data_IF_844374757169
#
_entry.id   IF_844374757169
#
_cell.length_a   1.000
_cell.length_b   1.000
_cell.length_c   1.000
_cell.angle_alpha   90.00
_cell.angle_beta   90.00
_cell.angle_gamma   90.00
#
_symmetry.space_group_name_H-M   'P 1'
#
loop_
_entity.id
_entity.type
_entity.pdbx_description
1 polymer ?
#
# COMPACT_ATOMS: atom_id res chain seq x y z
N UNK A 1 -28.36 -0.40 8.70
CA UNK A 1 -27.68 -0.12 9.66
C UNK A 1 -25.74 0.62 9.41
N UNK A 2 -25.59 1.50 10.50
CA UNK A 2 -24.61 2.11 10.51
C UNK A 2 -23.15 1.09 10.77
N UNK A 3 -22.18 0.09 9.85
CA UNK A 3 -21.14 -0.11 10.66
C UNK A 3 -20.17 0.91 10.81
N UNK A 4 -20.35 1.48 11.89
CA UNK A 4 -19.57 2.31 12.59
C UNK A 4 -18.54 1.95 13.53
N UNK A 5 -17.14 1.43 13.37
CA UNK A 5 -16.09 1.12 14.31
C UNK A 5 -15.75 2.00 15.25
N UNK A 6 -16.64 2.38 16.30
CA UNK A 6 -16.51 3.64 17.37
C UNK A 6 -15.56 2.95 18.52
N UNK A 7 -13.45 2.07 17.99
CA UNK A 7 -12.83 2.38 19.14
C UNK A 7 -12.43 3.83 19.85
N UNK A 8 -12.48 3.83 21.31
CA UNK A 8 -12.36 4.58 21.88
C UNK A 8 -10.63 4.83 21.78
N UNK A 9 -10.18 5.92 21.76
CA UNK A 9 -8.51 5.87 21.31
C UNK A 9 -8.02 5.46 23.18
N UNK A 10 -8.55 5.71 24.36
CA UNK A 10 -8.39 5.32 24.94
C UNK A 10 -8.07 3.82 25.51
N UNK A 11 -8.77 2.97 25.28
CA UNK A 11 -8.33 1.54 24.85
C UNK A 11 -7.77 0.63 24.08
N UNK A 12 -6.82 1.67 23.09
CA UNK A 12 -5.98 1.13 22.38
C UNK A 12 -4.13 1.31 23.50
N UNK A 13 -3.72 -0.18 23.40
CA UNK A 13 -2.11 -0.04 23.33
C UNK A 13 -1.65 0.93 22.77
N UNK A 14 -0.33 2.06 23.64
CA UNK A 14 0.51 2.63 23.27
C UNK A 14 1.54 1.97 22.94
N UNK A 15 2.14 2.16 21.52
CA UNK A 15 3.25 1.50 20.45
C UNK A 15 4.74 1.73 21.41
N UNK A 16 5.57 1.31 21.82
CA UNK A 16 7.04 1.19 22.56
C UNK A 16 7.47 2.23 21.29
N UNK A 17 8.23 3.27 22.32
CA UNK A 17 9.14 4.45 20.85
C UNK A 17 10.06 4.07 19.86
N UNK A 18 9.92 4.94 18.78
CA UNK A 18 11.14 4.35 18.06
C UNK A 18 12.01 4.60 18.44
N UNK A 19 13.57 3.55 17.70
CA UNK A 19 14.67 3.90 18.41
C UNK A 19 14.96 5.18 17.98
N UNK A 20 16.06 5.42 19.11
CA UNK A 20 16.74 6.98 18.83
C UNK A 20 17.49 6.63 18.07
N UNK A 21 17.54 7.96 16.84
CA UNK A 21 17.85 8.83 15.94
C UNK A 21 16.34 7.88 15.11
N UNK A 22 16.44 7.25 14.56
CA UNK A 22 15.22 6.95 13.39
C UNK A 22 13.57 8.08 14.29
N UNK A 23 13.80 8.13 15.42
CA UNK A 23 12.79 9.01 15.69
C UNK A 23 13.14 10.22 15.17
N UNK A 24 13.93 11.23 15.18
CA UNK A 24 14.67 12.57 14.91
C UNK A 24 13.87 12.57 13.21
N UNK A 25 14.67 11.72 12.44
CA UNK A 25 14.59 10.90 10.92
C UNK A 25 13.13 11.68 10.73
N UNK A 26 12.48 10.56 11.48
CA UNK A 26 10.92 11.01 11.09
C UNK A 26 10.26 12.16 11.48
N UNK A 27 10.38 12.92 12.52
CA UNK A 27 9.97 13.98 12.98
C UNK A 27 10.87 15.16 11.64
N UNK A 28 11.79 14.84 11.32
CA UNK A 28 12.18 15.73 10.03
C UNK A 28 11.29 15.12 8.81
N UNK A 29 11.10 14.65 8.13
CA UNK A 29 10.36 13.74 7.15
C UNK A 29 8.80 14.28 7.46
N UNK A 30 7.97 14.13 8.37
CA UNK A 30 7.05 14.63 8.41
C UNK A 30 6.22 16.33 8.94
N UNK A 31 7.56 16.91 8.91
CA UNK A 31 7.59 18.48 8.84
C UNK A 31 7.86 18.80 8.13
N UNK A 32 7.85 17.98 6.63
CA UNK A 32 7.54 18.36 5.20
C UNK A 32 6.74 18.69 4.55
N UNK A 33 6.82 19.58 3.69
CA UNK A 33 5.26 19.72 2.71
C UNK A 33 5.02 18.55 1.85
N UNK A 34 3.74 18.06 2.03
CA UNK A 34 3.44 16.77 1.77
C UNK A 34 2.13 17.55 0.75
N UNK A 35 2.38 17.52 -0.45
CA UNK A 35 1.20 17.68 -1.58
C UNK A 35 0.20 16.46 -1.70
N UNK A 36 -0.98 17.04 -1.84
CA UNK A 36 -1.85 15.73 -2.65
C UNK A 36 -2.52 15.28 -1.09
N UNK A 37 -2.66 16.03 -0.04
CA UNK A 37 -2.42 15.15 1.22
C UNK A 37 -4.71 15.72 1.39
N UNK A 38 -5.43 15.02 2.09
CA UNK A 38 -6.93 15.13 2.03
C UNK A 38 -7.06 16.16 3.45
N UNK A 39 -8.19 16.83 3.02
CA UNK A 39 -8.03 17.85 4.08
C UNK A 39 -8.93 17.88 4.96
N UNK A 40 -8.81 16.79 5.37
CA UNK A 40 -9.44 16.23 6.99
C UNK A 40 -9.25 16.79 8.32
N UNK A 41 -10.00 16.52 8.96
CA UNK A 41 -10.01 16.87 10.71
C UNK A 41 -8.86 16.46 11.07
N UNK A 42 -7.53 17.02 11.93
CA UNK A 42 -6.70 16.55 12.50
C UNK A 42 -7.09 15.81 13.47
N UNK A 43 -7.80 15.72 14.73
CA UNK A 43 -8.16 15.30 16.01
C UNK A 43 -9.09 13.35 15.35
N UNK A 44 -9.12 13.40 14.55
CA UNK A 44 -10.16 12.05 13.82
C UNK A 44 -9.26 11.47 13.12
N UNK A 45 -7.65 11.97 11.76
CA UNK A 45 -7.05 11.40 11.82
C UNK A 45 -6.33 10.95 12.79
N UNK A 46 -5.42 11.33 13.90
CA UNK A 46 -5.18 10.99 14.51
C UNK A 46 -5.69 9.60 15.18
N UNK A 47 -6.89 9.59 15.13
CA UNK A 47 -7.76 8.79 15.97
C UNK A 47 -7.30 7.33 15.14
N UNK A 48 -8.29 7.80 14.25
CA UNK A 48 -8.12 6.50 13.09
C UNK A 48 -6.28 6.12 12.97
N UNK A 49 -5.14 6.96 12.89
CA UNK A 49 -3.93 6.28 12.85
C UNK A 49 -3.73 5.76 13.88
N UNK A 50 -4.01 6.37 15.32
CA UNK A 50 -4.05 5.34 16.54
C UNK A 50 -4.72 3.86 16.14
N UNK A 51 -5.91 3.62 15.49
CA UNK A 51 -6.26 2.66 15.97
C UNK A 51 -5.66 1.76 14.61
N UNK A 52 -5.31 2.23 13.46
CA UNK A 52 -4.26 1.88 12.43
C UNK A 52 -3.14 1.19 13.11
N UNK A 53 -2.13 2.34 13.83
CA UNK A 53 -1.21 1.58 14.84
C UNK A 53 -1.19 0.43 15.24
N UNK A 54 -2.22 0.20 15.73
CA UNK A 54 -2.39 -1.50 16.45
C UNK A 54 -2.96 -2.43 16.20
N UNK A 55 -3.59 -2.60 14.59
CA UNK A 55 -3.97 -3.72 14.03
C UNK A 55 -2.90 -4.47 13.27
N UNK A 56 -3.12 -5.91 12.94
CA UNK A 56 -1.92 -6.66 12.33
C UNK A 56 -1.55 -5.95 11.23
N UNK A 57 -0.18 -5.96 10.52
CA UNK A 57 -0.16 -5.68 9.48
C UNK A 57 0.09 -6.35 8.29
N UNK A 58 -0.64 -5.94 7.19
CA UNK A 58 -0.77 -6.12 5.79
C UNK A 58 0.26 -7.34 5.16
N UNK A 59 1.33 -7.19 5.69
CA UNK A 59 2.65 -7.84 5.17
C UNK A 59 4.17 -7.66 6.33
N UNK A 60 4.56 -8.50 6.30
CA UNK A 60 5.47 -9.02 7.63
C UNK A 60 7.25 -8.22 6.86
N UNK A 61 7.79 -8.11 7.99
CA UNK A 61 9.49 -7.24 7.47
C UNK A 61 10.08 -8.80 6.60
N UNK A 62 10.22 -9.95 6.89
CA UNK A 62 11.05 -10.72 5.79
C UNK A 62 10.46 -10.64 4.74
N UNK A 63 9.38 -10.75 4.41
CA UNK A 63 8.55 -10.73 3.06
C UNK A 63 8.92 -9.40 1.90
N UNK A 64 9.55 -8.22 2.56
CA UNK A 64 9.79 -7.32 2.46
C UNK A 64 11.30 -7.20 1.65
N UNK A 65 11.89 -7.70 2.74
CA UNK A 65 13.13 -8.12 2.64
C UNK A 65 13.32 -9.35 1.33
N UNK A 66 13.15 -10.56 1.42
CA UNK A 66 13.29 -11.04 0.37
C UNK A 66 12.49 -10.60 -1.10
N UNK A 67 11.47 -9.65 -1.28
CA UNK A 67 11.21 -8.84 -2.51
C UNK A 67 12.39 -8.03 -3.01
N UNK A 68 13.19 -7.41 -1.69
CA UNK A 68 14.35 -6.68 -2.36
C UNK A 68 15.38 -7.14 -2.50
N UNK A 69 15.59 -8.71 -2.11
CA UNK A 69 16.43 -9.16 -3.24
C UNK A 69 16.25 -9.90 -4.29
N UNK A 70 14.98 -10.20 -4.87
CA UNK A 70 14.62 -10.57 -6.10
C UNK A 70 14.29 -9.16 -7.14
N UNK A 71 14.52 -7.99 -6.27
CA UNK A 71 14.51 -6.60 -7.06
C UNK A 71 15.90 -6.36 -7.32
N UNK A 72 16.68 -6.80 -6.34
CA UNK A 72 18.11 -6.97 -7.10
C UNK A 72 18.70 -7.38 -7.54
N UNK A 73 17.98 -8.62 -7.85
CA UNK A 73 18.25 -9.87 -8.99
C UNK A 73 17.42 -8.94 -11.14
N UNK A 74 16.52 -8.51 -10.55
CA UNK A 74 15.87 -8.09 -11.04
C UNK A 74 16.92 -6.17 -12.15
N UNK A 75 17.53 -5.49 -10.65
CA UNK A 75 18.32 -4.27 -11.22
C UNK A 75 19.76 -5.27 -12.11
N UNK A 76 19.93 -6.53 -11.52
CA UNK A 76 21.29 -6.80 -12.78
C UNK A 76 20.82 -7.77 -13.56
N UNK A 77 19.35 -7.48 -14.25
CA UNK A 77 19.41 -8.05 -16.04
C UNK A 77 19.18 -9.76 -15.28
N UNK A 78 19.03 -9.89 -14.49
CA UNK A 78 19.15 -11.51 -13.47
C UNK A 78 17.27 -12.12 -13.64
N UNK A 79 16.63 -11.12 -13.54
CA UNK A 79 15.11 -11.18 -13.49
C UNK A 79 14.18 -10.04 -14.08
N UNK A 80 13.34 -10.28 -14.26
CA UNK A 80 12.43 -9.12 -14.86
C UNK A 80 10.82 -8.87 -14.17
N UNK A 81 10.71 -7.42 -13.96
CA UNK A 81 9.45 -7.23 -12.57
C UNK A 81 8.58 -7.06 -13.69
N UNK A 82 7.26 -7.68 -13.34
CA UNK A 82 5.93 -7.82 -13.66
C UNK A 82 5.05 -7.17 -12.51
N UNK A 83 4.69 -6.08 -12.38
CA UNK A 83 3.93 -5.23 -11.75
C UNK A 83 2.45 -4.54 -12.68
N UNK A 84 1.19 -5.06 -12.09
CA UNK A 84 -0.13 -4.72 -12.65
C UNK A 84 -1.09 -4.97 -11.77
N UNK A 85 -2.01 -4.39 -12.34
CA UNK A 85 -3.45 -4.20 -11.20
C UNK A 85 -4.39 -3.33 -11.45
N UNK A 86 -5.37 -3.02 -10.64
CA UNK A 86 -6.43 -1.86 -10.55
C UNK A 86 -5.48 -0.62 -11.10
N UNK A 87 -6.09 0.08 -11.47
CA UNK A 87 -5.92 1.86 -11.74
C UNK A 87 -6.08 2.32 -9.75
N UNK A 88 -7.45 2.08 -9.52
CA UNK A 88 -7.75 2.81 -8.43
C UNK A 88 -8.69 1.28 -7.65
N UNK A 89 -8.45 0.96 -6.49
CA UNK A 89 -9.49 -0.07 -6.45
C UNK A 89 -10.54 0.71 -5.72
N UNK A 90 -11.88 0.13 -5.88
CA UNK A 90 -12.97 0.40 -4.86
C UNK A 90 -13.33 -0.62 -3.66
N UNK A 91 -13.84 -0.48 -2.58
CA UNK A 91 -14.62 -1.06 -1.46
C UNK A 91 -15.55 -1.85 -2.44
N UNK A 92 -16.68 -1.57 -3.49
CA UNK A 92 -17.58 -2.67 -3.78
C UNK A 92 -17.06 -3.03 -4.56
N UNK A 93 -15.68 -2.88 -5.61
CA UNK A 93 -15.15 -4.49 -6.25
C UNK A 93 -14.27 -4.59 -5.81
N UNK A 94 -13.89 -4.78 -4.50
CA UNK A 94 -13.01 -5.25 -3.49
C UNK A 94 -13.46 -7.23 -3.46
N UNK A 95 -14.04 -8.00 -4.24
CA UNK A 95 -14.41 -8.42 -4.30
C UNK A 95 -13.76 -9.76 -4.55
N UNK A 96 -14.19 -11.34 -3.95
CA UNK A 96 -13.94 -12.65 -4.68
C UNK A 96 -13.59 -12.60 -5.49
N UNK A 97 -14.30 -12.32 -6.49
CA UNK A 97 -14.10 -12.74 -7.97
C UNK A 97 -13.64 -12.12 -8.57
N UNK A 98 -13.34 -10.50 -8.25
CA UNK A 98 -12.69 -9.52 -8.90
C UNK A 98 -11.19 -9.58 -8.79
N UNK A 99 -10.80 -9.89 -7.56
CA UNK A 99 -9.45 -9.98 -6.45
C UNK A 99 -8.77 -11.33 -7.78
N UNK A 100 -9.83 -12.48 -7.68
CA UNK A 100 -9.31 -13.88 -8.40
C UNK A 100 -8.93 -13.38 -9.97
N UNK A 101 -9.93 -13.08 -10.49
CA UNK A 101 -9.65 -12.29 -11.91
C UNK A 101 -7.90 -11.93 -12.17
N UNK A 102 -7.58 -10.38 -11.30
CA UNK A 102 -6.76 -9.99 -10.93
C UNK A 102 -5.59 -10.62 -10.98
N UNK A 103 -5.32 -12.04 -10.28
CA UNK A 103 -4.35 -12.50 -9.72
C UNK A 103 -3.58 -13.54 -11.08
N UNK A 104 -5.54 -14.04 -11.80
CA UNK A 104 -5.39 -14.89 -12.79
C UNK A 104 -4.45 -14.12 -13.77
N UNK A 105 -4.69 -13.15 -13.80
CA UNK A 105 -4.06 -12.26 -15.55
C UNK A 105 -2.89 -12.09 -15.22
N UNK A 106 -2.35 -11.18 -14.10
CA UNK A 106 -1.39 -11.57 -13.32
C UNK A 106 -0.06 -12.58 -13.44
N UNK A 107 -0.90 -13.63 -13.00
CA UNK A 107 0.00 -15.29 -13.24
C UNK A 107 -0.05 -15.38 -14.93
N UNK A 108 -0.84 -15.51 -15.64
CA UNK A 108 -1.00 -15.86 -16.93
C UNK A 108 0.23 -14.89 -17.68
N UNK A 109 0.12 -13.15 -17.53
CA UNK A 109 0.75 -12.57 -18.23
C UNK A 109 2.60 -13.10 -17.28
N UNK A 110 2.98 -13.30 -16.62
CA UNK A 110 4.14 -13.77 -15.65
C UNK A 110 5.01 -15.54 -16.75
N UNK A 111 3.64 -15.87 -16.50
CA UNK A 111 4.16 -17.74 -17.42
C UNK A 111 4.74 -16.77 -19.07
N UNK A 112 4.15 -16.08 -19.55
CA UNK A 112 4.85 -15.51 -21.16
C UNK A 112 6.00 -14.87 -21.09
N UNK A 113 5.55 -13.52 -19.78
CA UNK A 113 6.96 -13.15 -19.98
C UNK A 113 8.40 -14.11 -19.29
N UNK A 114 8.04 -15.15 -18.98
CA UNK A 114 9.21 -16.15 -18.46
C UNK A 114 9.86 -16.47 -19.21
N UNK A 115 8.62 -17.17 -20.00
CA UNK A 115 9.09 -17.57 -21.41
C UNK A 115 10.02 -17.03 -22.43
N UNK A 116 9.38 -15.50 -22.50
CA UNK A 116 9.66 -15.11 -23.38
C UNK A 116 11.35 -14.31 -23.29
N UNK A 117 11.29 -13.54 -21.95
CA UNK A 117 12.30 -12.93 -21.21
C UNK A 117 13.89 -14.04 -20.67
N UNK A 118 13.67 -15.72 -20.88
CA UNK A 118 14.27 -16.85 -20.59
C UNK A 118 14.94 -16.05 -19.09
N UNK A 119 14.03 -15.35 -18.00
CA UNK A 119 14.70 -14.86 -16.56
C UNK A 119 13.37 -15.03 -15.77
N UNK A 120 13.42 -15.38 -14.40
CA UNK A 120 12.89 -15.06 -13.30
C UNK A 120 11.66 -13.68 -13.55
N UNK A 121 10.47 -13.86 -13.41
CA UNK A 121 9.62 -12.83 -13.31
C UNK A 121 9.18 -12.82 -11.79
N UNK A 122 9.31 -11.43 -11.59
CA UNK A 122 9.23 -10.70 -9.90
C UNK A 122 7.48 -10.49 -10.09
N UNK A 123 6.93 -10.86 -9.48
CA UNK A 123 5.44 -10.72 -9.68
C UNK A 123 4.46 -9.58 -8.43
N UNK A 124 4.08 -8.20 -9.02
CA UNK A 124 3.71 -7.23 -7.85
C UNK A 124 2.57 -7.11 -8.27
N UNK A 125 1.74 -7.39 -7.80
CA UNK A 125 0.29 -6.48 -7.68
C UNK A 125 0.02 -5.25 -7.15
N UNK A 126 -0.74 -4.26 -7.87
CA UNK A 126 -1.58 -3.48 -7.84
C UNK A 126 -2.32 -3.61 -6.63
N UNK A 127 -2.11 -4.15 -5.28
CA UNK A 127 -3.63 -4.36 -4.78
C UNK A 127 -3.84 -3.71 -3.52
N UNK A 128 -4.62 -4.45 -2.34
CA UNK A 128 -4.86 -4.32 -0.82
C UNK A 128 -3.59 -3.06 -0.50
N UNK A 129 -4.31 -2.10 -1.40
CA UNK A 129 -3.86 -0.63 -0.65
C UNK A 129 -3.50 0.49 -1.84
N UNK A 130 -4.28 0.42 -3.16
CA UNK A 130 -4.36 1.22 -4.03
C UNK A 130 -5.62 2.17 -3.92
N UNK A 131 -5.92 2.42 -2.50
CA UNK A 131 -7.25 3.43 -2.69
C UNK A 131 -7.25 5.11 -2.71
N UNK A 132 -5.88 5.38 -2.90
CA UNK A 132 -5.81 6.89 -2.75
C UNK A 132 -5.00 6.97 -4.57
N UNK A 133 -5.79 8.34 -5.15
CA UNK A 133 -5.31 8.96 -6.38
C UNK A 133 -4.95 10.27 -6.36
N UNK A 134 -3.92 10.84 -6.80
CA UNK A 134 -3.89 12.37 -6.72
C UNK A 134 -4.56 13.06 -8.05
N UNK A 135 -4.82 14.40 -7.82
CA UNK A 135 -6.06 14.56 -8.57
C UNK A 135 -5.36 16.34 -9.34
N UNK A 136 -5.15 16.48 -10.61
CA UNK A 136 -4.69 17.82 -11.09
C UNK A 136 -5.58 19.18 -10.46
N UNK A 137 -7.15 18.85 -10.28
CA UNK A 137 -8.08 20.17 -9.70
C UNK A 137 -8.62 19.33 -8.48
N UNK A 138 -8.82 20.26 -7.89
CA UNK A 138 -9.78 20.11 -6.54
C UNK A 138 -11.09 19.33 -6.97
N UNK A 139 -11.69 20.67 -8.19
CA UNK A 139 -13.11 20.00 -8.34
C UNK A 139 -13.13 19.36 -9.65
N UNK A 140 -13.70 18.58 -10.29
CA UNK A 140 -14.13 18.16 -11.25
C UNK A 140 -14.93 18.74 -11.80
N UNK A 141 -15.46 18.09 -13.15
CA UNK A 141 -16.38 18.87 -14.41
C UNK A 141 -17.41 18.98 -14.03
N UNK A 142 -18.37 18.57 -13.12
CA UNK A 142 -19.39 18.92 -12.10
C UNK A 142 -19.44 19.85 -11.32
N UNK A 143 -18.14 20.47 -10.75
CA UNK A 143 -17.98 21.21 -9.64
C UNK A 143 -17.73 20.69 -8.11
#
# INVERSE_FOLDING_TARGET
MSWTVDIPKEVLPDLPPLPAGLHERFEDVISREAKQQPTWDRAQAENVRKILESVPPIVVAPEVTELRRQLADVANGKAFLLQGGDCAETFESNTEPHIRANIKTLLQMAVVLTYGASTPVVKLARIAGQYAKPRSQDLDGNG
#
